data_IF_576422604345
#
_entry.id   IF_576422604345
#
_cell.length_a   1.000
_cell.length_b   1.000
_cell.length_c   1.000
_cell.angle_alpha   90.00
_cell.angle_beta   90.00
_cell.angle_gamma   90.00
#
_symmetry.space_group_name_H-M   'P 1'
#
loop_
_entity.id
_entity.type
_entity.pdbx_description
1 polymer ?
#
# COMPACT_ATOMS: atom_id res chain seq x y z
N UNK A 1 -12.85 49.42 -18.41
CA UNK A 1 -12.81 48.01 -18.07
C UNK A 1 -11.36 47.49 -17.32
N UNK A 2 -11.36 47.32 -16.09
CA UNK A 2 -9.84 47.17 -15.61
C UNK A 2 -9.14 45.70 -15.65
N UNK A 3 -8.27 45.72 -16.33
CA UNK A 3 -8.04 44.67 -17.07
C UNK A 3 -6.60 43.92 -15.39
N UNK A 4 -6.57 44.14 -14.93
CA UNK A 4 -5.46 43.95 -13.67
C UNK A 4 -5.85 42.96 -12.70
N UNK A 5 -6.94 42.77 -12.67
CA UNK A 5 -7.85 42.11 -11.08
C UNK A 5 -7.62 40.70 -11.19
N UNK A 6 -7.62 40.26 -13.41
CA UNK A 6 -7.46 39.01 -13.43
C UNK A 6 -6.36 38.40 -13.09
N UNK A 7 -5.22 38.59 -13.02
CA UNK A 7 -3.74 38.25 -12.86
C UNK A 7 -3.38 37.81 -11.35
N UNK A 8 -3.64 38.25 -10.63
CA UNK A 8 -4.01 38.41 -9.20
C UNK A 8 -5.04 37.22 -8.43
N UNK A 9 -5.89 36.46 -8.95
CA UNK A 9 -6.64 35.32 -8.84
C UNK A 9 -5.87 34.94 -9.17
N UNK A 10 -5.40 34.68 -10.04
CA UNK A 10 -4.31 32.81 -10.47
C UNK A 10 -3.48 32.47 -10.00
N UNK A 11 -2.72 33.79 -9.68
CA UNK A 11 -1.46 33.52 -8.65
C UNK A 11 -2.05 33.11 -7.32
N UNK A 12 -2.53 33.68 -6.70
CA UNK A 12 -3.05 32.97 -5.45
C UNK A 12 -3.97 31.80 -5.28
N UNK A 13 -4.56 31.44 -6.60
CA UNK A 13 -5.20 30.48 -6.32
C UNK A 13 -3.91 29.48 -7.04
N UNK A 14 -3.02 29.61 -7.19
CA UNK A 14 -1.94 28.55 -7.52
C UNK A 14 -1.04 28.17 -6.10
N UNK A 15 -0.65 28.99 -5.61
CA UNK A 15 0.16 29.04 -4.50
C UNK A 15 -0.90 28.47 -3.05
N UNK A 16 -2.32 28.81 -2.69
CA UNK A 16 -3.08 28.22 -2.21
C UNK A 16 -3.28 27.00 -2.22
N UNK A 17 -3.26 26.07 -3.46
CA UNK A 17 -3.30 24.97 -4.21
C UNK A 17 -2.15 23.74 -3.86
N UNK A 18 -1.22 24.92 -4.23
CA UNK A 18 0.26 24.17 -3.84
C UNK A 18 0.11 23.80 -2.48
N UNK A 19 -0.30 24.68 -1.44
CA UNK A 19 -0.02 24.73 0.00
C UNK A 19 -0.91 23.32 0.62
N UNK A 20 -2.19 23.62 -0.27
CA UNK A 20 -3.33 22.57 0.19
C UNK A 20 -2.78 21.09 -0.24
N UNK A 21 -2.40 20.80 -1.41
CA UNK A 21 -1.61 19.84 -2.14
C UNK A 21 -0.57 19.41 -1.29
N UNK A 22 1.14 20.19 -0.97
CA UNK A 22 1.61 19.72 -0.18
C UNK A 22 0.99 19.02 1.54
N UNK A 23 -0.02 19.77 2.08
CA UNK A 23 -0.30 19.27 3.38
C UNK A 23 -1.04 17.86 3.14
N UNK A 24 -1.75 18.22 2.20
CA UNK A 24 -2.79 16.53 1.96
C UNK A 24 -1.80 15.34 2.18
N UNK A 25 -0.34 15.45 0.79
CA UNK A 25 0.64 14.30 0.79
C UNK A 25 1.32 14.38 1.87
N UNK A 26 1.25 15.59 2.62
CA UNK A 26 1.97 14.77 4.58
C UNK A 26 1.23 14.29 5.14
N UNK A 27 -0.39 14.53 5.27
CA UNK A 27 -0.83 13.87 5.77
C UNK A 27 -1.35 12.55 5.55
N UNK A 28 -1.58 12.23 4.13
CA UNK A 28 -1.46 10.99 3.55
C UNK A 28 -0.38 10.16 3.95
N UNK A 29 0.66 10.42 3.72
CA UNK A 29 1.89 10.02 4.25
C UNK A 29 2.09 9.08 5.85
N UNK A 30 1.52 10.04 6.73
CA UNK A 30 1.10 9.44 8.12
C UNK A 30 0.51 8.41 8.02
N UNK A 31 -1.35 8.54 7.34
CA UNK A 31 -2.16 7.58 7.53
C UNK A 31 -1.63 6.43 6.51
N UNK A 32 -0.75 6.03 5.61
CA UNK A 32 -0.20 5.20 5.11
C UNK A 32 0.79 4.38 6.00
N UNK A 33 1.14 4.85 6.64
CA UNK A 33 1.70 4.03 8.09
C UNK A 33 3.39 3.44 7.38
N UNK A 34 4.37 4.47 6.72
CA UNK A 34 5.39 4.10 6.54
C UNK A 34 6.31 3.52 7.84
N UNK A 35 6.45 3.44 8.56
CA UNK A 35 7.09 2.51 9.57
C UNK A 35 6.79 1.22 9.49
N UNK A 36 5.69 0.60 7.94
CA UNK A 36 5.65 -0.92 7.84
C UNK A 36 6.71 -1.02 6.75
N UNK A 37 7.47 -0.40 6.33
CA UNK A 37 8.44 -0.38 5.22
C UNK A 37 8.93 -1.27 5.62
N UNK A 38 10.44 -1.59 6.43
CA UNK A 38 11.56 -2.18 7.00
C UNK A 38 10.57 -3.81 6.88
N UNK A 39 9.41 -3.76 7.43
CA UNK A 39 8.75 -4.88 7.14
C UNK A 39 8.58 -5.54 5.74
N UNK A 40 8.22 -5.14 4.93
CA UNK A 40 8.25 -5.39 3.56
C UNK A 40 9.22 -5.59 2.64
N UNK A 41 10.42 -4.67 3.44
CA UNK A 41 11.97 -4.68 2.73
C UNK A 41 12.52 -6.22 3.11
N UNK A 42 12.22 -6.47 4.67
CA UNK A 42 12.64 -7.79 5.10
C UNK A 42 11.42 -9.18 4.12
N UNK A 43 10.35 -8.46 3.84
CA UNK A 43 9.72 -9.58 2.64
C UNK A 43 10.50 -9.80 1.64
N UNK A 44 10.97 -8.41 1.15
CA UNK A 44 11.59 -8.66 -0.27
C UNK A 44 12.96 -9.36 -0.20
N UNK A 45 13.80 -9.01 0.80
CA UNK A 45 15.10 -9.61 0.90
C UNK A 45 15.06 -11.22 1.12
N UNK A 46 13.85 -12.02 2.04
CA UNK A 46 13.89 -13.32 2.19
C UNK A 46 12.91 -13.74 0.61
N UNK A 47 12.26 -13.23 0.33
CA UNK A 47 11.51 -13.92 -1.16
C UNK A 47 12.61 -13.92 -2.43
N UNK A 48 13.26 -12.97 -2.53
CA UNK A 48 14.21 -12.92 -3.26
C UNK A 48 15.04 -13.83 -3.17
N UNK A 49 15.83 -14.19 -2.05
CA UNK A 49 16.76 -14.65 -1.00
C UNK A 49 16.27 -16.56 -1.68
N UNK A 50 14.93 -16.66 -1.49
CA UNK A 50 14.57 -18.32 -1.87
C UNK A 50 14.02 -18.45 -3.08
N UNK A 51 14.26 -17.10 -3.93
CA UNK A 51 13.60 -17.54 -5.16
C UNK A 51 14.76 -17.16 -6.59
N UNK A 52 15.17 -16.66 -6.00
CA UNK A 52 16.33 -16.37 -7.38
C UNK A 52 16.57 -17.49 -7.40
N UNK A 53 16.82 -17.90 -9.05
CA UNK A 53 17.57 -19.00 -9.64
C UNK A 53 18.51 -17.76 -10.78
N UNK A 54 19.81 -18.95 -11.17
CA UNK A 54 20.40 -18.80 -11.90
C UNK A 54 20.48 -19.21 -13.68
N UNK A 55 21.25 -18.96 -14.25
CA UNK A 55 21.60 -17.55 -14.84
C UNK A 55 20.08 -16.47 -14.80
N UNK A 56 20.20 -15.16 -14.65
CA UNK A 56 19.31 -14.48 -14.31
C UNK A 56 19.89 -13.52 -15.07
N UNK A 57 19.17 -12.83 -15.98
CA UNK A 57 19.40 -11.14 -16.64
C UNK A 57 18.97 -10.34 -15.66
N UNK A 58 20.54 -9.16 -15.20
CA UNK A 58 20.19 -7.99 -14.00
C UNK A 58 18.97 -7.33 -14.06
N UNK A 59 18.85 -6.73 -15.35
CA UNK A 59 17.82 -5.42 -15.97
C UNK A 59 16.38 -5.97 -15.74
N UNK A 60 15.91 -7.21 -16.68
CA UNK A 60 15.31 -7.77 -16.86
C UNK A 60 14.33 -8.45 -15.99
N UNK A 61 15.51 -9.53 -15.63
CA UNK A 61 15.02 -10.45 -14.72
C UNK A 61 15.72 -10.41 -13.45
N UNK A 62 15.88 -9.33 -12.53
CA UNK A 62 16.34 -8.85 -11.10
C UNK A 62 16.02 -7.85 -11.07
N UNK A 63 16.27 -6.80 -11.51
CA UNK A 63 16.11 -5.11 -11.41
C UNK A 63 14.74 -4.69 -11.22
N UNK A 64 14.06 -4.62 -12.33
CA UNK A 64 12.84 -4.27 -12.81
C UNK A 64 11.68 -5.18 -12.50
N UNK A 65 11.77 -6.24 -12.00
CA UNK A 65 11.06 -7.42 -11.32
C UNK A 65 10.83 -7.37 -9.79
N UNK A 66 12.16 -7.00 -9.32
CA UNK A 66 12.05 -6.16 -7.80
C UNK A 66 11.37 -5.08 -7.19
N UNK A 67 11.73 -4.26 -8.27
CA UNK A 67 11.32 -2.68 -7.88
C UNK A 67 9.90 -2.69 -7.95
N UNK A 68 9.28 -3.62 -9.11
CA UNK A 68 7.53 -4.12 -9.25
C UNK A 68 7.19 -5.14 -7.80
N UNK A 69 8.12 -5.77 -7.60
CA UNK A 69 7.29 -6.61 -6.70
C UNK A 69 7.28 -5.81 -5.32
N UNK A 70 8.46 -4.86 -5.08
CA UNK A 70 8.08 -4.07 -3.89
C UNK A 70 7.37 -2.91 -4.23
N UNK A 71 7.15 -2.50 -4.71
CA UNK A 71 5.99 -1.29 -5.42
C UNK A 71 4.45 -1.94 -5.29
N UNK A 72 4.35 -2.84 -5.33
CA UNK A 72 3.18 -3.75 -5.48
C UNK A 72 2.85 -4.63 -3.89
N UNK A 73 3.79 -4.98 -3.12
CA UNK A 73 3.38 -5.33 -1.54
C UNK A 73 3.38 -3.90 -1.02
N UNK A 74 4.03 -2.75 -1.19
CA UNK A 74 4.27 -1.62 -0.34
C UNK A 74 2.71 -0.71 -0.84
N UNK A 75 2.27 -0.72 -1.77
CA UNK A 75 0.89 -0.37 -1.89
C UNK A 75 -0.53 -0.99 -1.38
N UNK A 76 0.13 -2.42 -1.25
CA UNK A 76 -1.09 -2.96 -0.78
C UNK A 76 -1.22 -3.00 0.64
N UNK A 77 0.12 -2.79 1.22
CA UNK A 77 0.68 -2.69 2.46
C UNK A 77 -0.30 -1.10 3.21
N UNK A 78 0.13 -0.29 2.42
CA UNK A 78 -0.45 1.02 2.62
C UNK A 78 -1.69 1.48 2.55
N UNK A 79 -2.78 0.63 1.81
CA UNK A 79 -4.00 0.52 1.57
C UNK A 79 -4.60 -0.35 2.67
N UNK A 80 -4.12 -1.41 3.18
CA UNK A 80 -4.38 -2.08 3.89
C UNK A 80 -4.06 -1.15 5.63
N UNK A 81 -2.92 -0.43 5.70
CA UNK A 81 -2.52 0.57 7.03
C UNK A 81 -4.29 1.73 6.69
N UNK A 82 -4.29 2.03 5.54
CA UNK A 82 -5.30 3.25 5.40
C UNK A 82 -6.87 2.48 5.64
N UNK A 83 -7.08 1.73 5.22
CA UNK A 83 -8.57 0.94 5.81
C UNK A 83 -8.51 0.71 7.30
N UNK A 84 -7.38 -0.19 8.40
CA UNK A 84 -7.21 -0.24 9.39
C UNK A 84 -7.61 1.38 10.04
N UNK A 85 -6.85 2.10 10.14
CA UNK A 85 -6.91 3.63 10.68
C UNK A 85 -8.18 4.24 10.61
N UNK A 86 -9.00 3.99 8.79
CA UNK A 86 -10.52 4.15 8.88
C UNK A 86 -11.34 3.37 9.91
N UNK A 87 -11.16 2.52 9.82
CA UNK A 87 -11.61 1.10 11.13
C UNK A 87 -11.99 1.25 12.09
N UNK A 88 -10.68 2.00 12.59
CA UNK A 88 -10.24 1.73 14.19
C UNK A 88 -10.60 3.12 14.67
N UNK A 89 -10.30 4.10 13.71
CA UNK A 89 -10.61 5.59 14.18
C UNK A 89 -11.04 6.04 15.55
N UNK A 90 -12.15 5.20 16.04
CA UNK A 90 -12.97 5.51 16.94
C UNK A 90 -11.89 5.32 18.49
N UNK A 91 -11.46 3.74 18.14
CA UNK A 91 -10.65 3.13 19.00
C UNK A 91 -9.39 4.05 19.04
N UNK A 92 -8.88 4.41 18.73
CA UNK A 92 -7.52 5.12 17.97
C UNK A 92 -7.48 6.31 18.90
N UNK A 93 -8.62 6.82 18.93
CA UNK A 93 -8.96 7.94 19.62
C UNK A 93 -8.66 8.35 21.16
N UNK A 94 -8.97 6.60 21.52
CA UNK A 94 -8.26 6.69 23.21
C UNK A 94 -7.35 6.20 23.23
N UNK A 95 -6.27 6.01 22.63
CA UNK A 95 -5.13 5.50 22.24
C UNK A 95 -3.37 6.80 22.14
N UNK A 96 -3.06 7.29 23.00
CA UNK A 96 -2.42 8.52 23.14
C UNK A 96 -1.29 7.52 22.12
N UNK A 97 -0.88 7.11 21.93
CA UNK A 97 0.62 6.37 21.33
C UNK A 97 0.41 6.91 19.48
N UNK A 98 -1.27 6.97 19.29
CA UNK A 98 -1.50 7.02 18.07
C UNK A 98 -2.09 8.89 17.36
N UNK A 99 -1.88 9.52 18.33
CA UNK A 99 -2.32 10.91 18.27
C UNK A 99 -1.98 11.64 17.11
N UNK A 100 -0.85 11.07 16.39
CA UNK A 100 -0.74 11.81 15.21
C UNK A 100 -1.52 11.05 14.19
N UNK A 101 -1.34 10.13 14.13
CA UNK A 101 -2.47 9.34 13.07
C UNK A 101 -4.06 9.98 13.27
N UNK A 102 -4.48 10.01 13.89
CA UNK A 102 -5.94 10.18 14.70
C UNK A 102 -6.01 11.82 14.22
N UNK A 103 -4.84 12.49 14.54
CA UNK A 103 -4.65 14.27 14.20
C UNK A 103 -4.57 14.35 12.65
N UNK A 104 -4.13 13.36 12.17
CA UNK A 104 -4.05 13.36 10.91
C UNK A 104 -5.25 13.18 9.96
N UNK A 105 -6.09 12.02 10.66
CA UNK A 105 -7.24 11.51 9.90
C UNK A 105 -8.40 12.24 10.05
N UNK A 106 -8.21 12.75 11.40
CA UNK A 106 -9.18 14.39 11.25
C UNK A 106 -9.07 15.65 10.75
N UNK A 107 -7.97 15.82 9.97
CA UNK A 107 -7.35 17.00 9.32
C UNK A 107 -7.24 16.33 7.51
N UNK A 108 -7.53 15.13 7.13
CA UNK A 108 -8.14 14.45 6.39
C UNK A 108 -9.44 13.99 5.97
N UNK A 109 -10.14 14.52 4.74
CA UNK A 109 -11.54 14.48 4.59
C UNK A 109 -11.38 12.98 4.26
N UNK A 110 -12.51 11.94 4.87
CA UNK A 110 -12.54 10.46 4.42
C UNK A 110 -12.36 10.18 3.42
N UNK A 111 -13.24 10.81 2.37
CA UNK A 111 -13.40 11.13 0.73
C UNK A 111 -12.39 11.27 0.14
N UNK A 112 -10.86 12.19 0.90
CA UNK A 112 -9.79 11.73 0.36
C UNK A 112 -9.18 10.86 0.66
N UNK A 113 -8.95 10.01 2.00
CA UNK A 113 -8.18 8.77 2.14
C UNK A 113 -9.09 7.70 1.43
N UNK A 114 -10.06 7.46 0.51
CA UNK A 114 -11.00 6.75 0.12
C UNK A 114 -10.91 6.49 -1.05
N UNK A 115 -10.20 7.94 -1.78
CA UNK A 115 -9.62 8.29 -3.51
C UNK A 115 -7.91 7.96 -3.43
N UNK A 116 -7.39 8.04 -2.24
CA UNK A 116 -6.23 7.60 -1.84
C UNK A 116 -5.76 6.18 -1.97
N UNK A 117 -6.67 5.46 -1.37
CA UNK A 117 -6.55 3.80 -1.23
C UNK A 117 -7.05 3.57 -2.64
N UNK A 118 -8.34 3.82 -3.37
CA UNK A 118 -8.80 3.28 -4.30
C UNK A 118 -7.23 3.48 -5.82
N UNK A 119 -6.80 4.66 -5.81
CA UNK A 119 -5.29 5.09 -6.43
C UNK A 119 -4.40 4.41 -6.12
N UNK A 120 -4.10 3.73 -5.12
CA UNK A 120 -2.92 2.90 -4.45
C UNK A 120 -3.29 1.21 -5.05
N UNK A 121 -4.59 1.05 -4.85
CA UNK A 121 -5.34 -0.29 -5.41
C UNK A 121 -4.50 -0.38 -6.67
N UNK A 122 -5.21 0.39 -7.76
CA UNK A 122 -5.36 0.91 -8.67
C UNK A 122 -3.80 0.73 -9.60
N UNK A 123 -3.10 1.12 -8.68
CA UNK A 123 -1.78 1.43 -9.17
C UNK A 123 -0.67 0.52 -9.16
N UNK A 124 -1.31 -0.07 -8.03
CA UNK A 124 -0.75 -1.78 -7.39
C UNK A 124 -1.09 -2.80 -8.03
N UNK A 125 -2.61 -2.59 -9.14
CA UNK A 125 -2.78 -3.82 -9.99
C UNK A 125 -2.47 -3.12 -11.32
N UNK A 126 -1.79 -2.01 -11.61
CA UNK A 126 -1.15 -1.77 -12.80
C UNK A 126 -0.22 -2.69 -12.75
N UNK A 127 0.92 -1.97 -11.23
CA UNK A 127 2.26 -2.34 -11.87
C UNK A 127 2.19 -4.27 -11.84
N UNK A 128 1.17 -4.79 -11.43
CA UNK A 128 0.99 -6.17 -10.99
C UNK A 128 0.76 -7.08 -12.59
N UNK A 129 0.07 -6.11 -13.17
CA UNK A 129 -0.10 -6.94 -14.32
C UNK A 129 0.91 -6.34 -15.74
N UNK A 130 1.87 -5.25 -15.47
CA UNK A 130 3.45 -5.34 -15.92
C UNK A 130 3.68 -6.44 -15.53
N UNK A 131 4.33 -6.68 -13.76
CA UNK A 131 4.85 -8.05 -13.37
C UNK A 131 4.34 -9.18 -13.97
N UNK A 132 3.08 -9.41 -14.31
CA UNK A 132 2.42 -10.58 -15.26
C UNK A 132 2.70 -10.71 -16.19
N UNK A 133 3.13 -9.83 -17.16
CA UNK A 133 3.25 -9.93 -18.30
C UNK A 133 4.90 -10.13 -18.75
N UNK A 134 5.64 -9.99 -17.85
CA UNK A 134 7.07 -9.98 -17.76
C UNK A 134 7.67 -11.31 -17.26
N UNK A 135 6.62 -11.73 -16.32
CA UNK A 135 6.67 -13.21 -15.85
C UNK A 135 5.75 -14.65 -16.12
N UNK A 136 4.46 -13.94 -16.92
CA UNK A 136 3.83 -15.16 -17.15
C UNK A 136 3.01 -15.57 -16.34
N UNK A 137 3.14 -15.00 -15.10
CA UNK A 137 2.31 -16.02 -14.08
C UNK A 137 1.24 -15.67 -13.25
N UNK A 138 0.33 -16.72 -13.27
CA UNK A 138 -1.31 -16.09 -13.29
C UNK A 138 -1.39 -15.83 -11.72
N UNK A 139 -0.42 -17.02 -11.13
CA UNK A 139 -0.72 -17.19 -9.60
C UNK A 139 -0.49 -16.00 -9.21
N UNK A 140 0.55 -14.66 -9.68
CA UNK A 140 0.82 -13.67 -8.82
C UNK A 140 -0.74 -12.91 -8.41
N UNK A 141 -1.92 -12.81 -9.73
CA UNK A 141 -2.90 -12.08 -9.70
C UNK A 141 -3.53 -12.87 -8.58
N UNK A 142 -3.93 -14.07 -8.13
CA UNK A 142 -4.41 -14.49 -7.14
C UNK A 142 -4.05 -14.56 -6.18
N UNK A 143 -2.74 -14.39 -5.42
CA UNK A 143 -2.04 -14.23 -4.32
C UNK A 143 -1.95 -12.49 -3.80
N UNK A 144 -2.21 -11.63 -5.14
CA UNK A 144 -2.39 -9.72 -5.13
C UNK A 144 -4.08 -10.28 -4.32
N UNK A 145 -5.33 -10.73 -5.29
CA UNK A 145 -6.47 -10.62 -4.97
C UNK A 145 -6.33 -11.11 -3.46
N UNK A 146 -5.71 -12.29 -3.29
CA UNK A 146 -6.34 -13.11 -1.68
C UNK A 146 -5.36 -12.07 -0.71
N UNK A 147 -4.54 -11.08 -0.67
CA UNK A 147 -3.87 -10.14 0.01
C UNK A 147 -4.78 -8.79 0.35
N UNK A 148 -5.36 -8.07 -0.65
CA UNK A 148 -6.35 -7.32 -0.70
C UNK A 148 -7.53 -7.62 -0.21
N UNK A 149 -7.77 -8.97 -0.20
CA UNK A 149 -9.09 -9.27 0.33
C UNK A 149 -8.80 -9.56 1.86
N UNK A 150 -7.56 -9.95 2.05
CA UNK A 150 -7.60 -10.11 3.48
C UNK A 150 -7.14 -9.11 4.17
N UNK A 151 -6.68 -7.87 3.30
CA UNK A 151 -6.45 -6.43 3.49
C UNK A 151 -7.41 -5.73 4.25
N UNK A 152 -7.99 -6.20 3.45
CA UNK A 152 -10.09 -5.29 3.64
C UNK A 152 -10.44 -6.00 4.75
N UNK A 153 -10.94 -7.12 4.49
CA UNK A 153 -11.45 -8.36 5.54
C UNK A 153 -10.77 -8.24 7.18
N UNK A 154 -9.83 -8.30 7.25
CA UNK A 154 -9.10 -7.82 8.52
C UNK A 154 -9.90 -6.54 9.67
N UNK A 155 -9.85 -5.50 8.84
CA UNK A 155 -10.23 -4.35 9.24
C UNK A 155 -11.56 -4.49 9.42
N UNK A 156 -12.37 -4.25 8.07
CA UNK A 156 -13.37 -3.52 7.46
C UNK A 156 -14.80 -4.70 7.56
N UNK A 157 -15.84 -3.94 8.37
CA UNK A 157 -16.72 -4.96 8.30
C UNK A 157 -17.37 -5.89 6.46
N UNK A 158 -17.75 -6.96 6.76
CA UNK A 158 -18.61 -7.68 7.72
C UNK A 158 -17.73 -8.74 8.18
N UNK A 159 -16.50 -9.10 8.09
CA UNK A 159 -15.76 -10.11 8.43
C UNK A 159 -14.66 -9.59 9.93
N UNK A 160 -14.11 -8.39 10.04
CA UNK A 160 -13.12 -7.69 10.56
C UNK A 160 -12.47 -8.76 11.64
N UNK A 161 -11.75 -9.32 11.06
CA UNK A 161 -11.12 -10.72 11.58
C UNK A 161 -10.14 -10.32 12.50
N UNK A 162 -9.76 -9.18 12.44
CA UNK A 162 -9.07 -8.40 13.64
C UNK A 162 -9.71 -8.74 14.73
N UNK A 163 -10.93 -8.87 15.38
CA UNK A 163 -11.58 -8.96 16.31
C UNK A 163 -11.76 -10.48 17.32
N UNK A 164 -11.32 -10.99 16.47
CA UNK A 164 -11.69 -12.47 16.77
C UNK A 164 -10.16 -13.43 17.08
N UNK A 165 -10.21 -13.27 18.63
CA UNK A 165 -8.95 -14.06 18.77
C UNK A 165 -8.01 -14.46 17.99
N UNK A 166 -7.84 -15.80 17.90
CA UNK A 166 -7.08 -16.85 16.53
C UNK A 166 -7.04 -16.04 15.23
N UNK A 167 -8.09 -15.84 14.95
CA UNK A 167 -8.02 -15.35 13.09
C UNK A 167 -7.22 -14.17 13.27
N UNK A 168 -7.00 -13.33 13.97
CA UNK A 168 -6.33 -11.80 14.16
C UNK A 168 -4.69 -12.38 14.21
N UNK A 169 -4.52 -13.12 14.98
CA UNK A 169 -2.99 -13.62 14.02
C UNK A 169 -2.25 -14.03 13.51
N UNK A 170 -3.72 -15.29 13.19
CA UNK A 170 -2.99 -16.12 12.10
C UNK A 170 -3.59 -15.01 10.54
N UNK A 171 -4.03 -14.30 10.53
CA UNK A 171 -4.16 -13.33 9.70
C UNK A 171 -3.13 -12.96 9.40
N UNK A 172 -2.71 -11.91 10.24
CA UNK A 172 -1.57 -10.88 10.46
C UNK A 172 -0.36 -11.63 9.83
N UNK A 173 -0.17 -13.10 10.70
CA UNK A 173 0.82 -13.79 9.94
C UNK A 173 1.23 -13.65 8.52
N UNK A 174 -0.14 -14.85 8.40
CA UNK A 174 -0.39 -14.75 6.66
C UNK A 174 -0.11 -13.45 5.93
N UNK A 175 -0.75 -12.04 6.23
CA UNK A 175 -0.59 -11.20 5.75
C UNK A 175 1.16 -10.19 5.25
N UNK A 176 1.51 -10.38 6.72
CA UNK A 176 2.70 -9.43 7.07
C UNK A 176 3.65 -10.58 7.39
N UNK A 177 3.93 -11.70 6.69
CA UNK A 177 5.28 -12.80 6.93
C UNK A 177 4.79 -13.76 5.45
N UNK A 178 3.77 -14.50 5.25
CA UNK A 178 3.82 -15.46 4.44
C UNK A 178 3.67 -15.26 3.18
N UNK A 179 2.42 -14.81 3.16
CA UNK A 179 1.87 -14.14 1.68
C UNK A 179 3.20 -13.56 0.57
N UNK A 180 3.60 -11.99 1.40
CA UNK A 180 4.53 -11.48 0.71
C UNK A 180 5.93 -12.38 0.07
N UNK A 181 6.39 -12.85 1.45
CA UNK A 181 7.22 -13.50 1.15
C UNK A 181 7.41 -14.54 -0.26
N UNK A 182 6.08 -15.11 0.02
CA UNK A 182 5.67 -16.35 -0.69
C UNK A 182 5.12 -15.64 -2.32
N UNK A 183 4.88 -14.11 -2.59
CA UNK A 183 4.61 -13.14 -3.22
C UNK A 183 6.09 -13.24 -4.05
N UNK A 184 7.17 -12.33 -3.21
CA UNK A 184 8.05 -11.93 -3.99
C UNK A 184 9.11 -13.37 -4.44
N UNK A 185 8.92 -15.01 -3.54
CA UNK A 185 10.22 -16.08 -4.36
C UNK A 185 9.24 -17.15 -5.47
N UNK A 186 7.78 -16.28 -5.37
CA UNK A 186 7.08 -16.50 -6.79
C UNK A 186 7.59 -15.75 -8.08
N UNK A 187 7.79 -14.47 -7.77
CA UNK A 187 8.31 -13.70 -8.56
C UNK A 187 9.63 -14.47 -9.60
N UNK A 188 10.45 -14.52 -8.51
CA UNK A 188 11.97 -14.93 -9.00
C UNK A 188 12.07 -16.24 -9.61
N UNK A 189 11.29 -17.39 -8.55
CA UNK A 189 11.68 -19.12 -8.69
C UNK A 189 11.11 -19.78 -10.20
N UNK A 190 11.78 -20.05 -10.81
CA UNK A 190 11.62 -21.04 -11.89
C UNK A 190 11.01 -22.48 -11.64
N UNK A 191 10.92 -23.04 -11.09
CA UNK A 191 10.40 -24.39 -10.55
C UNK A 191 9.02 -24.39 -10.26
N UNK A 192 8.43 -23.42 -10.08
CA UNK A 192 7.05 -23.55 -9.61
C UNK A 192 5.78 -23.00 -11.14
N UNK A 193 6.09 -23.11 -12.10
CA UNK A 193 4.88 -22.75 -13.65
C UNK A 193 5.05 -24.03 -14.19
#
# INVERSE_FOLDING_TARGET
MCGTCTHYKNQHGALVGGIETSRTIKLLNIVSRPEFLPANSASLIIGLSWGLTFPVDIIWGLIVPLALAFAVITLVAAFAAQINTLSDYELDLKDESKKELVQAMRQLEPKKVKIAMLAELSTSLALLLVLYLLQGKIALLLMWMTAVFFAYSYSAPPLRLKSRSWFAVITLVIVLSILPVTFVTYVFTTALD
#
